data_IF_517385173106
#
_entry.id   IF_517385173106
#
_cell.length_a   1.000
_cell.length_b   1.000
_cell.length_c   1.000
_cell.angle_alpha   90.00
_cell.angle_beta   90.00
_cell.angle_gamma   90.00
#
_symmetry.space_group_name_H-M   'P 1'
#
loop_
_entity.id
_entity.type
_entity.pdbx_description
1 polymer ?
#
# COMPACT_ATOMS: atom_id res chain seq x y z
N UNK A 1 -5.50 -52.72 11.53
CA UNK A 1 -7.10 -51.15 10.82
C UNK A 1 -7.48 -49.91 12.26
N UNK A 2 -7.73 -50.66 13.19
CA UNK A 2 -8.02 -50.10 14.39
C UNK A 2 -6.84 -49.13 15.13
N UNK A 3 -6.32 -49.43 15.37
CA UNK A 3 -4.63 -48.58 15.72
C UNK A 3 -4.28 -47.08 15.03
N UNK A 4 -4.32 -47.19 13.69
CA UNK A 4 -3.86 -46.36 12.70
C UNK A 4 -5.17 -45.29 12.81
N UNK A 5 -6.29 -45.68 12.86
CA UNK A 5 -7.87 -45.01 12.97
C UNK A 5 -7.48 -43.66 14.27
N UNK A 6 -7.65 -44.60 15.31
CA UNK A 6 -7.13 -43.88 16.73
C UNK A 6 -5.86 -42.62 16.79
N UNK A 7 -4.74 -43.20 16.16
CA UNK A 7 -3.68 -42.14 16.32
C UNK A 7 -4.31 -40.83 14.81
N UNK A 8 -5.17 -41.38 14.30
CA UNK A 8 -5.11 -39.96 13.31
C UNK A 8 -6.46 -39.28 13.62
N UNK A 9 -7.18 -39.95 14.93
CA UNK A 9 -8.61 -39.20 15.76
C UNK A 9 -8.18 -38.51 16.47
N UNK A 10 -6.61 -39.02 17.22
CA UNK A 10 -5.97 -38.18 18.17
C UNK A 10 -5.32 -37.26 17.78
N UNK A 11 -4.88 -37.26 16.36
CA UNK A 11 -3.60 -36.05 16.26
C UNK A 11 -4.75 -34.93 15.56
N UNK A 12 -6.04 -35.12 15.01
CA UNK A 12 -6.90 -34.50 14.67
C UNK A 12 -7.44 -33.43 15.92
N UNK A 13 -7.39 -33.73 17.09
CA UNK A 13 -8.05 -33.74 18.40
C UNK A 13 -6.93 -32.73 18.94
N UNK A 14 -5.82 -33.14 18.58
CA UNK A 14 -4.75 -32.57 19.41
C UNK A 14 -4.04 -30.83 18.42
N UNK A 15 -4.18 -31.25 17.06
CA UNK A 15 -4.15 -30.32 16.39
C UNK A 15 -5.44 -29.03 16.58
N UNK A 16 -6.71 -29.51 16.37
CA UNK A 16 -7.80 -28.56 16.87
C UNK A 16 -7.49 -28.13 17.76
N UNK A 17 -7.36 -28.82 19.54
CA UNK A 17 -7.43 -27.97 20.38
C UNK A 17 -5.58 -26.86 20.44
N UNK A 18 -4.58 -27.51 19.78
CA UNK A 18 -4.03 -26.51 19.44
C UNK A 18 -3.74 -24.53 18.67
N UNK A 19 -4.85 -25.34 17.84
CA UNK A 19 -5.39 -24.20 17.12
C UNK A 19 -6.19 -23.55 17.68
N UNK A 20 -7.45 -23.84 18.19
CA UNK A 20 -8.37 -23.20 19.40
C UNK A 20 -7.85 -22.36 20.60
N UNK A 21 -6.13 -23.19 21.01
CA UNK A 21 -5.69 -21.93 22.25
C UNK A 21 -4.67 -21.77 21.74
N UNK A 22 -3.58 -21.86 20.40
CA UNK A 22 -2.48 -20.74 20.27
C UNK A 22 -3.12 -19.91 19.05
N UNK A 23 -4.43 -20.00 18.71
CA UNK A 23 -4.97 -18.98 17.26
C UNK A 23 -5.29 -17.61 18.43
N UNK A 24 -5.84 -17.68 19.22
CA UNK A 24 -6.52 -16.59 19.83
C UNK A 24 -5.25 -15.75 19.84
N UNK A 25 -3.98 -16.64 20.71
CA UNK A 25 -3.02 -16.35 21.33
C UNK A 25 -1.66 -15.13 20.19
N UNK A 26 -1.73 -15.84 19.30
CA UNK A 26 -1.22 -15.48 18.16
C UNK A 26 -1.77 -14.49 17.53
N UNK A 27 -3.52 -14.54 17.40
CA UNK A 27 -4.22 -12.92 16.94
C UNK A 27 -3.71 -11.58 18.17
N UNK A 28 -4.21 -12.19 19.54
CA UNK A 28 -3.58 -10.73 20.18
C UNK A 28 -2.08 -10.72 20.45
N UNK A 29 -1.02 -11.14 20.47
CA UNK A 29 0.48 -10.49 19.88
C UNK A 29 0.33 -9.82 18.68
N UNK A 30 -0.63 -10.66 17.71
CA UNK A 30 -0.14 -9.88 16.31
C UNK A 30 -1.02 -8.46 16.67
N UNK A 31 -2.31 -7.98 16.89
CA UNK A 31 -2.71 -6.84 17.23
C UNK A 31 -1.80 -5.81 18.26
N UNK A 32 -1.34 -6.80 19.35
CA UNK A 32 -0.71 -6.00 20.29
C UNK A 32 0.88 -5.39 19.64
N UNK A 33 0.99 -6.41 18.46
CA UNK A 33 2.50 -5.63 17.74
C UNK A 33 1.63 -4.93 16.91
N UNK A 34 0.69 -5.16 16.03
CA UNK A 34 0.13 -3.75 14.93
C UNK A 34 -0.30 -2.42 15.59
N UNK A 35 -1.09 -2.68 17.26
CA UNK A 35 -1.50 -1.20 17.61
C UNK A 35 -0.95 0.00 17.59
N UNK A 36 0.51 0.07 18.40
CA UNK A 36 1.50 0.60 18.60
C UNK A 36 2.20 1.56 17.07
N UNK A 37 2.16 0.56 15.88
CA UNK A 37 2.97 0.90 14.96
C UNK A 37 1.65 1.78 13.98
N UNK A 38 0.10 1.59 14.13
CA UNK A 38 -1.25 1.79 13.46
C UNK A 38 -1.30 3.16 14.04
N UNK A 39 -0.96 3.20 15.47
CA UNK A 39 -1.06 4.47 16.07
C UNK A 39 0.06 5.40 15.79
N UNK A 40 1.10 5.20 15.26
CA UNK A 40 2.48 5.76 15.02
C UNK A 40 1.98 6.60 13.43
N UNK A 41 1.71 5.44 12.52
CA UNK A 41 0.90 5.65 10.83
C UNK A 41 -0.20 6.83 11.07
N UNK A 42 -1.33 6.51 11.95
CA UNK A 42 -2.20 7.69 12.04
C UNK A 42 -1.71 8.90 12.73
N UNK A 43 -1.12 9.11 13.54
CA UNK A 43 -0.57 10.73 13.82
C UNK A 43 -0.04 11.13 13.05
N UNK A 44 1.13 10.91 11.82
CA UNK A 44 1.96 10.83 11.19
C UNK A 44 1.14 11.55 9.45
N UNK A 45 -0.03 10.09 9.22
CA UNK A 45 -1.02 10.28 8.71
C UNK A 45 -2.17 11.47 8.06
N UNK A 46 -2.76 11.84 9.78
CA UNK A 46 -3.59 13.40 9.95
C UNK A 46 -2.79 14.81 9.54
N UNK A 47 -1.49 14.64 9.37
CA UNK A 47 -1.03 16.15 9.47
C UNK A 47 -0.18 15.89 7.95
N UNK A 48 0.54 14.76 7.45
CA UNK A 48 1.05 14.87 5.86
C UNK A 48 0.35 14.01 5.13
N UNK A 49 -0.27 13.01 5.26
CA UNK A 49 -1.83 12.93 4.01
C UNK A 49 -3.33 13.47 4.09
N UNK A 50 -3.38 14.75 4.75
CA UNK A 50 -4.52 15.66 4.83
C UNK A 50 -4.67 16.13 3.60
N UNK A 51 -5.91 16.34 3.22
CA UNK A 51 -5.79 17.02 2.09
C UNK A 51 -5.95 18.49 2.62
N UNK A 52 -4.80 19.47 1.55
CA UNK A 52 -4.51 21.14 1.59
C UNK A 52 -5.64 21.58 1.94
N UNK A 53 -5.44 22.26 2.56
CA UNK A 53 -6.42 23.69 3.38
C UNK A 53 -6.38 24.66 1.83
N UNK A 54 -7.77 25.06 1.51
CA UNK A 54 -7.79 26.27 0.33
C UNK A 54 -6.93 27.50 0.60
N UNK A 55 -6.62 28.27 1.42
CA UNK A 55 -5.49 28.97 1.90
C UNK A 55 -4.26 28.81 1.49
N UNK A 56 -4.04 27.53 1.10
CA UNK A 56 -2.44 26.99 1.24
C UNK A 56 -1.95 27.22 -0.51
N UNK A 57 -3.32 26.87 -0.99
CA UNK A 57 -3.54 27.23 -3.22
C UNK A 57 -2.21 28.41 -3.65
N UNK A 58 -2.44 29.57 -2.79
CA UNK A 58 -1.52 30.65 -3.56
C UNK A 58 0.06 30.32 -3.05
N UNK A 59 0.39 29.29 -2.38
CA UNK A 59 1.48 28.90 -1.80
C UNK A 59 1.78 28.00 -3.43
N UNK A 60 1.77 27.13 -2.94
CA UNK A 60 1.95 26.16 -4.54
C UNK A 60 1.49 26.43 -5.28
N UNK A 61 0.99 27.40 -6.03
CA UNK A 61 1.24 28.34 -7.15
C UNK A 61 2.23 28.95 -7.34
N UNK A 62 2.83 29.41 -6.45
CA UNK A 62 3.84 30.15 -6.58
C UNK A 62 5.29 29.33 -6.34
N UNK A 63 5.17 28.33 -5.71
CA UNK A 63 5.64 27.15 -6.02
C UNK A 63 6.05 26.43 -7.41
N UNK A 64 5.16 26.41 -8.17
CA UNK A 64 5.16 25.96 -9.73
C UNK A 64 6.00 26.72 -10.35
N UNK A 65 5.33 28.56 -10.14
CA UNK A 65 6.09 29.29 -11.00
C UNK A 65 7.47 29.25 -10.67
N UNK A 66 7.66 29.06 -9.81
CA UNK A 66 9.68 29.31 -9.33
C UNK A 66 10.53 27.91 -9.84
N UNK A 67 9.38 26.82 -9.98
CA UNK A 67 9.87 25.57 -10.68
C UNK A 67 9.97 25.81 -12.18
N UNK A 68 9.40 26.48 -12.81
CA UNK A 68 8.92 26.96 -14.30
C UNK A 68 10.29 28.10 -14.60
N UNK A 69 10.38 28.64 -13.84
CA UNK A 69 11.50 29.66 -13.74
C UNK A 69 12.83 29.17 -13.63
N UNK A 70 13.25 28.20 -13.06
CA UNK A 70 14.71 27.50 -12.41
C UNK A 70 14.56 26.50 -13.55
N UNK A 71 13.57 25.96 -14.11
CA UNK A 71 13.64 25.36 -15.73
C UNK A 71 14.27 26.06 -16.67
N UNK A 72 13.76 27.48 -17.17
CA UNK A 72 13.63 29.04 -17.97
C UNK A 72 15.09 29.13 -17.73
N UNK A 73 15.64 29.40 -16.71
CA UNK A 73 16.95 29.51 -16.17
C UNK A 73 18.08 29.26 -16.44
N UNK A 74 18.35 27.72 -16.31
CA UNK A 74 19.07 26.52 -16.25
C UNK A 74 19.41 26.32 -15.17
N UNK A 75 19.05 27.11 -13.59
CA UNK A 75 19.56 26.82 -12.54
C UNK A 75 19.41 24.84 -11.92
N UNK A 76 18.60 24.55 -12.76
CA UNK A 76 18.64 23.13 -12.43
C UNK A 76 19.95 22.22 -12.69
N UNK A 77 20.53 23.01 -13.58
CA UNK A 77 22.01 22.35 -13.82
C UNK A 77 23.19 22.46 -12.71
N UNK A 78 22.80 23.39 -11.68
CA UNK A 78 23.24 23.51 -10.52
C UNK A 78 23.20 22.45 -9.31
N UNK A 79 22.38 21.97 -9.61
CA UNK A 79 21.41 20.73 -8.77
C UNK A 79 22.84 19.87 -8.53
N UNK A 80 23.23 19.77 -6.94
CA UNK A 80 24.10 18.01 -7.02
C UNK A 80 23.02 17.01 -6.64
N UNK A 81 23.76 15.99 -7.46
CA UNK A 81 23.22 14.30 -7.69
C UNK A 81 21.97 13.85 -6.54
N UNK A 82 22.82 14.22 -5.43
CA UNK A 82 21.95 13.91 -4.15
C UNK A 82 20.11 14.69 -4.17
N UNK A 83 19.96 16.04 -4.44
CA UNK A 83 19.20 17.10 -4.48
C UNK A 83 18.58 16.73 -5.91
N UNK A 84 19.04 16.06 -6.40
CA UNK A 84 18.18 15.75 -8.21
C UNK A 84 17.60 14.51 -7.80
N UNK A 85 17.94 13.63 -7.32
CA UNK A 85 17.59 12.02 -6.93
C UNK A 85 16.79 12.03 -6.03
N UNK A 86 16.85 13.28 -4.78
CA UNK A 86 16.01 13.33 -4.13
C UNK A 86 14.37 13.84 -4.29
N UNK A 87 14.17 14.73 -5.44
CA UNK A 87 13.43 15.72 -6.13
C UNK A 87 12.97 14.82 -7.45
N UNK A 88 13.55 13.51 -7.68
CA UNK A 88 13.11 12.21 -8.57
C UNK A 88 12.28 11.64 -7.59
N UNK A 89 12.54 11.61 -6.86
CA UNK A 89 12.06 9.85 -5.56
C UNK A 89 10.16 10.60 -5.34
N UNK A 90 10.49 11.85 -5.23
CA UNK A 90 9.43 12.93 -4.64
C UNK A 90 8.30 12.57 -5.69
N UNK A 91 9.25 13.22 -7.16
CA UNK A 91 8.06 13.03 -8.37
C UNK A 91 7.78 11.66 -8.68
N UNK A 92 8.83 10.79 -8.47
CA UNK A 92 7.67 9.37 -8.52
C UNK A 92 6.61 8.75 -7.41
N UNK A 93 6.49 9.10 -6.34
CA UNK A 93 6.15 9.07 -5.16
C UNK A 93 4.74 9.38 -5.66
N UNK A 94 4.29 11.19 -5.85
CA UNK A 94 3.13 11.75 -6.73
C UNK A 94 2.90 11.03 -7.90
N UNK A 95 3.71 10.61 -9.05
CA UNK A 95 3.04 9.52 -9.98
C UNK A 95 2.52 8.03 -9.29
N UNK A 96 2.70 7.43 -8.17
CA UNK A 96 2.48 6.09 -7.93
C UNK A 96 0.86 6.82 -6.85
N UNK A 97 0.74 7.75 -6.73
CA UNK A 97 -0.72 7.98 -6.25
C UNK A 97 -1.50 8.29 -7.17
N UNK A 98 -1.52 9.03 -8.51
CA UNK A 98 -2.21 8.87 -9.67
C UNK A 98 -2.09 7.10 -10.08
N UNK A 99 -1.97 6.48 -9.91
CA UNK A 99 -1.80 5.15 -10.22
C UNK A 99 -2.66 3.98 -8.85
N UNK A 100 -2.51 4.79 -8.22
CA UNK A 100 -3.54 4.12 -6.63
C UNK A 100 -4.90 4.72 -6.82
N UNK A 101 -5.13 5.87 -7.50
CA UNK A 101 -6.61 6.37 -7.80
C UNK A 101 -6.81 5.46 -8.46
N UNK A 102 -5.96 5.54 -9.82
CA UNK A 102 -6.50 4.48 -11.20
C UNK A 102 -7.13 3.24 -10.54
N UNK A 103 -6.35 2.10 -9.53
CA UNK A 103 -6.56 1.47 -9.08
C UNK A 103 -8.46 1.38 -7.96
N UNK A 104 -8.12 2.53 -7.58
CA UNK A 104 -9.84 2.75 -6.94
C UNK A 104 -10.64 2.99 -7.93
N UNK A 105 -10.30 3.73 -8.87
CA UNK A 105 -11.36 3.84 -10.16
C UNK A 105 -11.83 2.95 -10.26
N UNK A 106 -11.15 1.88 -11.29
CA UNK A 106 -10.77 0.64 -11.45
C UNK A 106 -12.00 -0.41 -10.73
N UNK A 107 -11.45 -0.13 -9.55
CA UNK A 107 -12.10 -1.28 -8.48
C UNK A 107 -11.35 -2.60 -8.71
N UNK A 108 -10.55 -2.81 -9.02
CA UNK A 108 -9.24 -3.93 -9.04
C UNK A 108 -7.72 -3.60 -8.80
N UNK A 109 -7.55 -4.74 -7.96
CA UNK A 109 -6.08 -4.93 -8.45
C UNK A 109 -5.22 -4.55 -9.33
N UNK A 110 -5.56 -5.99 -10.17
CA UNK A 110 -5.25 -6.48 -11.17
C UNK A 110 -6.38 -5.96 -12.21
N UNK A 111 -5.28 -4.94 -13.24
CA UNK A 111 -6.08 -5.57 -14.47
C UNK A 111 -7.88 -5.06 -14.47
N UNK A 112 -8.65 -4.44 -15.46
CA UNK A 112 -10.10 -3.61 -15.41
C UNK A 112 -10.56 -5.38 -15.81
N UNK A 113 -11.57 -5.79 -14.87
CA UNK A 113 -13.12 -6.44 -14.83
C UNK A 113 -13.76 -6.36 -15.80
N UNK A 114 -13.45 -6.74 -16.86
CA UNK A 114 -14.16 -7.16 -18.31
C UNK A 114 -14.35 -8.69 -18.78
N UNK A 115 -15.93 -8.89 -18.80
CA UNK A 115 -16.15 -9.65 -18.91
C UNK A 115 -15.64 -10.16 -20.71
N UNK A 116 -14.80 -11.75 -20.01
CA UNK A 116 -14.52 -11.56 -21.28
C UNK A 116 -15.82 -12.56 -22.71
N UNK A 117 -15.37 -12.03 -23.90
CA UNK A 117 -16.60 -12.55 -24.43
C UNK A 117 -15.53 -13.52 -25.25
N UNK A 118 -14.81 -14.00 -24.88
CA UNK A 118 -13.89 -15.70 -25.31
C UNK A 118 -14.59 -16.98 -24.68
N UNK A 119 -15.49 -17.25 -25.48
CA UNK A 119 -16.09 -18.73 -26.01
C UNK A 119 -14.35 -19.29 -25.23
N UNK A 120 -14.58 -20.12 -24.20
CA UNK A 120 -12.94 -21.15 -24.01
C UNK A 120 -13.11 -21.99 -25.16
N UNK A 121 -11.94 -21.91 -26.25
CA UNK A 121 -11.51 -23.01 -27.23
C UNK A 121 -11.73 -24.86 -26.90
N UNK A 122 -12.43 -25.47 -26.59
CA UNK A 122 -12.73 -26.84 -26.69
C UNK A 122 -11.41 -28.11 -25.88
N UNK A 123 -10.44 -27.16 -26.82
CA UNK A 123 -9.00 -28.26 -26.66
C UNK A 123 -8.03 -27.73 -25.69
N UNK A 124 -8.59 -27.62 -24.27
CA UNK A 124 -7.50 -27.96 -23.74
C UNK A 124 -8.16 -28.96 -22.47
#
# INVERSE_FOLDING_TARGET
MARAVQKVVGLGTRLGNSVATQGPKLASEAVEFSKPRLAKFWYYAKVELVPPTPGEFPAVQKGIMDIVKAAKTGKYANLTVKEALGNTLVCAEVAFWFFIGEQIGRRSIIGYDVKSDYEPHPYI
#
